data_IF_628147551879
#
_entry.id   IF_628147551879
#
_cell.length_a   1.000
_cell.length_b   1.000
_cell.length_c   1.000
_cell.angle_alpha   90.00
_cell.angle_beta   90.00
_cell.angle_gamma   90.00
#
_symmetry.space_group_name_H-M   'P 1'
#
loop_
_entity.id
_entity.type
_entity.pdbx_description
1 polymer ?
#
# COMPACT_ATOMS: atom_id res chain seq x y z
N UNK A 1 28.76 -12.35 1.54
CA UNK A 1 28.99 -13.67 2.02
C UNK A 1 28.12 -14.58 1.90
N UNK A 2 27.42 -14.17 1.36
CA UNK A 2 26.17 -14.94 1.00
C UNK A 2 26.88 -16.07 0.03
N UNK A 3 26.66 -17.88 0.17
CA UNK A 3 27.06 -18.72 -0.26
C UNK A 3 28.56 -18.73 0.12
N UNK A 4 29.24 -18.51 1.24
CA UNK A 4 30.28 -18.72 1.79
C UNK A 4 30.23 -19.32 2.71
N UNK A 5 31.16 -19.66 3.38
CA UNK A 5 31.83 -20.16 4.59
C UNK A 5 32.33 -19.36 5.34
N UNK A 6 31.63 -19.63 6.83
CA UNK A 6 32.99 -18.15 7.51
C UNK A 6 33.43 -18.71 8.61
N UNK A 7 34.61 -18.32 8.47
CA UNK A 7 35.24 -18.37 9.64
C UNK A 7 34.97 -17.40 10.90
N UNK A 8 34.24 -17.36 11.90
CA UNK A 8 34.18 -16.63 13.26
C UNK A 8 35.07 -16.67 14.39
N UNK A 9 35.81 -15.76 14.41
CA UNK A 9 36.43 -15.63 16.08
C UNK A 9 35.93 -14.35 17.35
N UNK A 10 35.58 -14.57 18.08
CA UNK A 10 35.25 -13.88 19.11
C UNK A 10 36.42 -13.57 19.95
N UNK A 11 36.83 -12.44 19.99
CA UNK A 11 37.68 -11.72 20.80
C UNK A 11 37.24 -10.58 22.38
N UNK A 12 37.61 -11.09 23.46
CA UNK A 12 36.71 -10.24 24.42
C UNK A 12 38.09 -9.76 24.93
N UNK A 13 38.04 -8.20 25.54
CA UNK A 13 38.63 -7.60 26.91
C UNK A 13 37.64 -6.94 27.66
N UNK A 14 38.15 -7.05 29.12
CA UNK A 14 37.42 -6.69 29.95
C UNK A 14 38.61 -5.82 30.66
N UNK A 15 38.11 -4.74 30.93
CA UNK A 15 39.27 -4.02 32.14
C UNK A 15 39.08 -4.19 33.40
N UNK A 16 39.84 -3.18 34.37
CA UNK A 16 39.97 -3.75 35.93
C UNK A 16 38.87 -3.02 36.46
N UNK A 17 37.97 -2.39 35.85
CA UNK A 17 36.83 -1.67 37.01
C UNK A 17 35.43 -2.64 36.35
N UNK A 18 35.60 -3.36 35.42
CA UNK A 18 34.94 -4.25 35.01
C UNK A 18 33.98 -4.69 34.09
N UNK A 19 34.27 -3.51 33.32
CA UNK A 19 33.44 -2.71 31.67
C UNK A 19 34.26 -3.57 30.67
N UNK A 20 33.78 -3.68 29.68
CA UNK A 20 34.29 -4.85 28.77
C UNK A 20 34.09 -4.60 27.20
N UNK A 21 34.58 -5.14 25.92
CA UNK A 21 34.18 -4.93 24.60
C UNK A 21 34.25 -6.29 24.00
N UNK A 22 33.35 -7.21 23.24
CA UNK A 22 33.41 -7.87 23.11
C UNK A 22 33.53 -7.79 20.63
N UNK A 23 34.41 -8.21 20.46
CA UNK A 23 34.49 -7.85 19.14
C UNK A 23 34.50 -9.54 18.37
N UNK A 24 33.61 -9.50 17.23
CA UNK A 24 33.77 -10.49 16.88
C UNK A 24 33.92 -10.22 14.70
N UNK A 25 35.43 -10.96 14.89
CA UNK A 25 35.57 -11.19 13.53
C UNK A 25 34.52 -12.12 12.42
N UNK A 26 34.68 -11.69 10.97
CA UNK A 26 34.18 -12.65 9.89
C UNK A 26 35.17 -12.51 9.17
N UNK A 27 35.70 -13.92 8.76
CA UNK A 27 36.63 -13.91 7.61
C UNK A 27 35.79 -15.33 7.05
N UNK A 28 35.91 -14.89 5.45
CA UNK A 28 35.66 -15.60 4.52
C UNK A 28 36.25 -16.90 4.44
N UNK A 29 35.55 -18.30 3.94
CA UNK A 29 36.38 -19.77 4.08
C UNK A 29 36.54 -20.39 3.23
N UNK A 30 36.36 -20.12 1.77
CA UNK A 30 35.68 -20.77 1.10
C UNK A 30 34.31 -20.68 0.65
N UNK A 31 33.76 -21.79 -0.54
CA UNK A 31 32.51 -21.31 -0.34
C UNK A 31 31.26 -22.63 0.12
N UNK A 32 30.36 -22.38 0.44
CA UNK A 32 29.28 -23.25 0.90
C UNK A 32 28.04 -22.92 0.88
N UNK A 33 27.21 -23.90 0.15
CA UNK A 33 26.07 -23.43 -0.86
C UNK A 33 25.30 -23.04 0.19
N UNK A 34 25.23 -24.36 1.65
CA UNK A 34 23.82 -24.63 2.74
C UNK A 34 24.39 -23.09 3.54
N UNK A 35 25.39 -21.91 3.12
CA UNK A 35 25.00 -20.85 3.47
C UNK A 35 24.29 -19.64 2.60
N UNK A 36 23.88 -20.50 1.23
CA UNK A 36 23.11 -19.21 0.54
C UNK A 36 21.82 -19.15 1.34
N UNK A 37 22.03 -17.70 2.43
CA UNK A 37 20.31 -17.48 2.92
C UNK A 37 19.67 -16.69 2.39
N UNK A 38 20.36 -15.93 1.48
CA UNK A 38 20.18 -14.51 0.84
C UNK A 38 18.44 -15.20 0.03
N UNK A 39 19.78 -16.12 -1.11
CA UNK A 39 18.83 -16.64 -1.84
C UNK A 39 17.98 -17.29 -2.05
N UNK A 40 17.84 -17.67 -1.09
CA UNK A 40 16.58 -19.19 -0.25
C UNK A 40 15.54 -18.10 0.19
N UNK A 41 15.72 -17.06 1.09
CA UNK A 41 14.95 -16.07 1.59
C UNK A 41 14.60 -15.56 0.54
N UNK A 42 14.95 -14.99 -0.52
CA UNK A 42 14.33 -14.61 -1.75
C UNK A 42 13.37 -15.44 -2.56
N UNK A 43 13.71 -16.28 -2.57
CA UNK A 43 13.01 -17.33 -3.19
C UNK A 43 11.26 -17.98 -2.16
N UNK A 44 11.76 -17.75 -0.70
CA UNK A 44 10.41 -18.03 -0.23
C UNK A 44 9.95 -16.90 0.15
N UNK A 45 10.12 -15.23 -0.15
CA UNK A 45 9.44 -14.69 -0.39
C UNK A 45 8.39 -14.48 -1.67
N UNK A 46 9.08 -14.91 -3.09
CA UNK A 46 8.81 -14.54 -4.56
C UNK A 46 7.43 -15.72 -4.48
N UNK A 47 7.78 -16.88 -3.81
CA UNK A 47 6.24 -17.93 -3.68
C UNK A 47 5.68 -17.61 -3.13
N UNK A 48 5.48 -16.65 -1.89
CA UNK A 48 4.66 -16.47 -1.06
C UNK A 48 3.70 -15.34 -1.95
N UNK A 49 4.66 -14.57 -2.63
CA UNK A 49 4.13 -13.34 -3.34
C UNK A 49 3.19 -13.68 -4.70
N UNK A 50 4.04 -15.12 -5.17
CA UNK A 50 3.12 -15.74 -6.49
C UNK A 50 1.41 -16.50 -5.72
N UNK A 51 1.70 -16.81 -4.57
CA UNK A 51 0.66 -17.69 -3.85
C UNK A 51 -0.56 -16.68 -3.82
N UNK A 52 -0.26 -15.58 -3.38
CA UNK A 52 -0.84 -14.10 -2.86
C UNK A 52 -1.27 -13.99 -4.20
N UNK A 53 -0.78 -13.99 -4.91
CA UNK A 53 -1.13 -13.49 -6.48
C UNK A 53 -2.17 -14.18 -6.93
N UNK A 54 -1.97 -15.64 -6.89
CA UNK A 54 -2.50 -16.78 -7.38
C UNK A 54 -4.12 -17.00 -6.77
N UNK A 55 -4.27 -16.08 -5.55
CA UNK A 55 -5.81 -15.97 -4.67
C UNK A 55 -6.31 -14.81 -4.51
N UNK A 56 -5.78 -13.76 -5.24
CA UNK A 56 -6.39 -12.50 -5.50
C UNK A 56 -7.68 -12.61 -5.94
N UNK A 57 -8.18 -11.31 -5.61
CA UNK A 57 -9.90 -11.42 -6.43
C UNK A 57 -9.88 -10.33 -7.60
N UNK A 58 -10.68 -10.21 -8.60
CA UNK A 58 -10.84 -9.89 -9.69
C UNK A 58 -10.39 -8.40 -9.58
N UNK A 59 -10.66 -7.64 -7.99
CA UNK A 59 -10.31 -6.12 -8.16
C UNK A 59 -8.60 -6.35 -8.27
N UNK A 60 -7.97 -6.96 -7.46
CA UNK A 60 -7.29 -7.12 -7.18
C UNK A 60 -5.86 -7.60 -8.57
N UNK A 61 -6.48 -8.46 -9.30
CA UNK A 61 -6.32 -8.98 -10.84
C UNK A 61 -6.56 -7.92 -11.85
N UNK A 62 -7.25 -7.45 -11.71
CA UNK A 62 -7.44 -6.20 -12.95
C UNK A 62 -6.75 -5.03 -12.70
N UNK A 63 -6.30 -4.64 -11.16
CA UNK A 63 -5.22 -3.57 -10.86
C UNK A 63 -4.17 -4.09 -11.34
N UNK A 64 -3.20 -5.28 -10.83
CA UNK A 64 -2.34 -5.34 -11.24
C UNK A 64 -2.21 -6.03 -12.53
N UNK A 65 -3.13 -6.73 -13.89
CA UNK A 65 -2.75 -6.76 -14.87
C UNK A 65 -2.79 -5.21 -15.47
N UNK A 66 -3.41 -3.88 -15.21
CA UNK A 66 -2.93 -2.78 -15.82
C UNK A 66 -2.08 -2.09 -15.65
N UNK A 67 -1.39 -2.31 -14.09
CA UNK A 67 0.25 -1.94 -13.83
C UNK A 67 1.00 -2.68 -14.75
N UNK A 68 1.07 -4.06 -14.99
CA UNK A 68 1.98 -5.08 -15.79
C UNK A 68 1.59 -4.55 -17.71
N UNK A 69 0.77 -4.14 -17.91
CA UNK A 69 1.01 -3.90 -18.88
C UNK A 69 0.94 -1.90 -19.28
N UNK A 70 0.98 -1.46 -18.91
CA UNK A 70 1.54 0.10 -18.69
C UNK A 70 2.95 0.01 -18.46
N UNK A 71 3.53 -0.58 -17.25
CA UNK A 71 5.17 -0.81 -16.96
C UNK A 71 5.42 -1.50 -18.21
N UNK A 72 5.04 -2.66 -18.69
CA UNK A 72 5.93 -3.72 -19.67
C UNK A 72 5.52 -2.77 -20.88
N UNK A 73 4.96 -2.41 -21.33
CA UNK A 73 4.41 -2.08 -23.02
C UNK A 73 3.33 -0.50 -22.90
N UNK A 74 3.47 0.39 -21.93
CA UNK A 74 2.82 1.32 -21.92
C UNK A 74 1.51 1.13 -22.58
N UNK A 75 0.80 0.59 -22.59
CA UNK A 75 -0.58 0.21 -23.11
C UNK A 75 -1.28 0.45 -22.18
N UNK A 76 -2.33 1.06 -21.87
CA UNK A 76 -3.65 0.86 -21.34
C UNK A 76 -4.79 -0.53 -21.92
N UNK A 77 -4.84 -1.28 -20.81
CA UNK A 77 -5.98 -2.20 -21.12
C UNK A 77 -7.25 -1.24 -21.11
N UNK A 78 -8.19 -2.04 -22.02
CA UNK A 78 -9.40 -2.44 -22.02
C UNK A 78 -9.91 -3.09 -20.95
N UNK A 79 -11.46 -2.34 -20.20
CA UNK A 79 -12.25 -3.67 -19.64
C UNK A 79 -12.15 -4.57 -20.07
N UNK A 80 -12.01 -6.03 -18.76
CA UNK A 80 -11.94 -7.47 -19.90
C UNK A 80 -13.19 -7.89 -19.55
N UNK A 81 -13.72 -8.87 -20.69
CA UNK A 81 -14.39 -9.71 -19.78
C UNK A 81 -14.35 -10.69 -18.97
N UNK A 82 -15.70 -11.10 -17.99
CA UNK A 82 -16.27 -11.68 -17.38
C UNK A 82 -15.94 -11.18 -15.98
N UNK A 83 -16.03 -9.89 -15.67
CA UNK A 83 -15.93 -9.16 -14.58
C UNK A 83 -17.15 -9.65 -14.02
N UNK A 84 -17.15 -9.26 -12.52
CA UNK A 84 -18.36 -9.44 -11.96
C UNK A 84 -19.26 -8.03 -12.15
N UNK A 85 -20.47 -8.11 -11.88
CA UNK A 85 -21.48 -7.20 -12.45
C UNK A 85 -21.20 -6.04 -12.31
N UNK A 86 -20.88 -6.16 -10.56
CA UNK A 86 -20.93 -4.33 -9.69
C UNK A 86 -19.76 -3.84 -10.13
N UNK A 87 -18.40 -4.49 -10.77
CA UNK A 87 -17.39 -4.10 -11.03
C UNK A 87 -18.19 -3.02 -12.60
N UNK A 88 -18.81 -3.44 -13.12
CA UNK A 88 -19.05 -2.70 -14.33
C UNK A 88 -20.22 -2.05 -14.63
N UNK A 89 -21.05 -2.23 -12.93
CA UNK A 89 -22.54 -1.50 -13.76
C UNK A 89 -22.71 -0.41 -12.33
N UNK A 90 -21.57 -0.13 -11.20
CA UNK A 90 -21.54 0.42 -10.32
C UNK A 90 -20.63 1.49 -10.60
N UNK A 91 -20.75 2.65 -10.00
CA UNK A 91 -19.27 3.95 -9.65
C UNK A 91 -19.12 4.10 -8.45
N UNK A 92 -18.06 4.16 -8.16
CA UNK A 92 -17.04 4.49 -7.10
C UNK A 92 -16.10 5.09 -6.93
N UNK A 93 -15.72 5.80 -6.07
CA UNK A 93 -14.50 6.62 -5.07
C UNK A 93 -13.29 4.96 -5.72
N UNK A 94 -12.20 4.89 -6.03
CA UNK A 94 -11.52 3.56 -6.03
C UNK A 94 -10.00 4.22 -5.05
N UNK A 95 -9.36 3.89 -4.39
CA UNK A 95 -8.23 3.61 -4.27
C UNK A 95 -7.19 2.73 -4.65
N UNK A 96 -6.29 2.65 -5.10
CA UNK A 96 -4.98 1.11 -5.72
C UNK A 96 -3.80 1.54 -4.67
N UNK A 97 -3.59 0.91 -3.83
CA UNK A 97 -2.43 0.75 -2.97
C UNK A 97 -1.20 -0.13 -3.35
N UNK A 98 0.30 0.14 -3.21
CA UNK A 98 1.19 -0.62 -4.09
C UNK A 98 1.83 -0.82 -2.89
N UNK A 99 2.13 -2.03 -2.33
CA UNK A 99 3.32 -2.25 -1.46
C UNK A 99 4.51 -3.53 -1.88
N UNK A 100 5.51 -2.61 -1.50
CA UNK A 100 7.06 -3.76 -1.80
C UNK A 100 7.70 -3.96 -0.56
N UNK A 101 7.76 -5.62 -0.17
CA UNK A 101 8.77 -5.51 1.26
C UNK A 101 7.82 -4.92 2.47
N UNK A 102 6.34 -4.86 2.45
CA UNK A 102 5.31 -4.36 3.55
C UNK A 102 5.89 -2.89 3.56
N UNK A 103 6.25 -2.22 3.17
CA UNK A 103 6.75 -0.68 2.35
C UNK A 103 5.44 0.04 1.41
N UNK A 104 5.10 0.76 1.62
CA UNK A 104 4.43 1.32 0.85
C UNK A 104 4.99 2.39 -0.62
N UNK A 105 4.79 1.91 -2.00
CA UNK A 105 5.38 1.66 -3.58
C UNK A 105 4.73 3.28 -4.21
N UNK A 106 2.95 2.85 -3.74
CA UNK A 106 2.12 3.98 -4.25
C UNK A 106 1.37 3.78 -4.29
N UNK A 107 0.43 4.95 -3.73
CA UNK A 107 -1.25 4.64 -3.63
C UNK A 107 -1.62 5.81 -3.99
N UNK A 108 -2.71 5.84 -5.21
CA UNK A 108 -3.29 6.98 -6.22
C UNK A 108 -4.90 6.27 -5.50
N UNK A 109 -5.43 7.20 -5.51
CA UNK A 109 -7.24 6.81 -5.57
C UNK A 109 -8.31 8.30 -5.99
N UNK A 110 -9.14 8.07 -6.39
CA UNK A 110 -10.18 9.14 -6.27
C UNK A 110 -11.74 8.76 -5.20
N UNK A 111 -11.67 9.57 -4.76
CA UNK A 111 -12.87 10.32 -3.63
C UNK A 111 -14.16 10.00 -4.25
N UNK A 112 -14.63 10.72 -5.49
CA UNK A 112 -16.01 10.27 -6.03
C UNK A 112 -15.62 9.53 -7.65
N UNK A 113 -16.72 8.99 -7.77
CA UNK A 113 -16.57 8.40 -9.09
C UNK A 113 -16.31 9.07 -10.51
N UNK A 114 -14.98 9.28 -11.09
CA UNK A 114 -14.76 10.04 -12.07
C UNK A 114 -14.89 8.72 -13.69
N UNK A 115 -14.76 8.05 -13.57
CA UNK A 115 -15.44 7.14 -14.95
C UNK A 115 -16.40 6.42 -14.17
N UNK A 116 -16.60 5.58 -15.63
CA UNK A 116 -18.06 4.95 -15.81
C UNK A 116 -18.51 3.79 -15.48
N UNK A 117 -17.33 3.11 -14.69
CA UNK A 117 -17.68 2.23 -13.83
C UNK A 117 -16.29 1.46 -12.93
N UNK A 118 -16.51 1.08 -11.69
CA UNK A 118 -15.63 0.87 -10.84
C UNK A 118 -14.38 0.20 -11.78
N UNK A 119 -14.75 -1.01 -12.46
CA UNK A 119 -13.59 -1.32 -13.62
C UNK A 119 -12.53 -0.64 -13.90
N UNK A 120 -13.20 0.66 -14.83
CA UNK A 120 -12.31 1.75 -15.54
C UNK A 120 -11.52 2.45 -14.47
N UNK A 121 -12.28 2.75 -12.96
CA UNK A 121 -11.59 3.97 -12.05
C UNK A 121 -10.58 3.04 -11.32
N UNK A 122 -10.51 1.04 -11.54
CA UNK A 122 -9.85 0.94 -10.94
C UNK A 122 -8.19 0.69 -12.09
N UNK A 123 -8.51 0.62 -13.53
CA UNK A 123 -7.41 0.88 -14.14
C UNK A 123 -6.88 1.87 -14.23
N UNK A 124 -7.52 2.91 -14.21
CA UNK A 124 -7.01 4.61 -14.31
C UNK A 124 -6.01 4.57 -12.75
N UNK A 125 -6.51 4.25 -11.64
CA UNK A 125 -5.90 4.76 -10.68
C UNK A 125 -4.32 3.56 -10.11
N UNK A 126 -4.82 2.10 -10.75
CA UNK A 126 -3.54 1.23 -10.54
C UNK A 126 -2.56 2.24 -11.67
N UNK A 127 -2.96 2.25 -12.79
CA UNK A 127 -1.79 2.75 -13.74
C UNK A 127 -1.06 4.16 -13.04
N UNK A 128 -2.20 5.46 -12.52
CA UNK A 128 -1.51 6.32 -12.06
C UNK A 128 -0.63 6.20 -10.52
N UNK A 129 -1.05 5.16 -9.70
CA UNK A 129 -0.66 4.82 -8.56
C UNK A 129 0.87 3.91 -8.66
N UNK A 130 1.08 3.22 -9.78
CA UNK A 130 2.37 2.32 -10.61
C UNK A 130 3.45 3.99 -11.08
N UNK A 131 2.60 5.36 -11.62
CA UNK A 131 3.31 6.06 -12.75
C UNK A 131 3.65 7.29 -12.22
N UNK A 132 2.60 7.69 -10.98
CA UNK A 132 2.40 9.12 -11.14
C UNK A 132 2.11 9.70 -9.30
N UNK A 133 2.41 8.42 -8.86
CA UNK A 133 2.27 9.46 -7.28
C UNK A 133 3.44 9.79 -7.26
N UNK A 134 3.63 11.45 -6.83
CA UNK A 134 4.77 12.28 -6.73
C UNK A 134 5.33 11.71 -5.36
N UNK A 135 5.13 10.83 -4.89
CA UNK A 135 5.73 10.60 -3.57
C UNK A 135 7.37 9.66 -3.96
N UNK A 136 6.90 9.08 -5.19
CA UNK A 136 8.20 7.82 -5.18
C UNK A 136 8.05 7.95 -7.20
N UNK A 137 9.47 7.24 -7.20
CA UNK A 137 9.61 7.55 -8.97
C UNK A 137 8.83 6.41 -9.62
N UNK A 138 8.65 6.32 -10.79
CA UNK A 138 7.35 5.44 -11.42
C UNK A 138 8.15 3.84 -11.26
N UNK A 139 7.46 2.77 -11.42
CA UNK A 139 7.75 1.75 -10.93
C UNK A 139 8.59 0.77 -12.09
N UNK A 140 9.49 0.26 -11.64
CA UNK A 140 10.28 -0.09 -12.89
C UNK A 140 9.76 -2.14 -13.45
N UNK A 141 9.72 -2.69 -14.39
CA UNK A 141 9.40 -3.54 -14.92
C UNK A 141 10.31 -5.01 -13.95
N UNK A 142 11.23 -4.35 -13.21
CA UNK A 142 12.14 -5.89 -12.07
C UNK A 142 11.83 -5.77 -10.47
N UNK A 143 10.81 -4.55 -10.45
CA UNK A 143 9.88 -4.28 -9.34
C UNK A 143 8.77 -5.46 -9.59
N UNK A 144 8.05 -5.55 -10.04
CA UNK A 144 6.49 -5.70 -10.59
C UNK A 144 6.17 -7.43 -9.82
N UNK A 145 7.34 -8.37 -9.89
CA UNK A 145 7.15 -9.80 -9.21
C UNK A 145 7.22 -9.54 -7.27
N UNK A 146 7.66 -8.29 -6.93
CA UNK A 146 7.51 -8.10 -5.74
C UNK A 146 6.85 -6.99 -4.88
N UNK A 147 5.69 -6.90 -6.21
CA UNK A 147 4.50 -5.77 -5.77
C UNK A 147 3.30 -6.55 -5.08
N UNK A 148 2.46 -6.23 -4.08
CA UNK A 148 1.55 -6.40 -3.17
C UNK A 148 0.73 -5.28 -3.71
N UNK A 149 -0.66 -5.74 -3.76
CA UNK A 149 -1.51 -4.86 -4.70
C UNK A 149 -2.90 -4.93 -3.80
N UNK A 150 -3.45 -3.89 -2.97
CA UNK A 150 -4.70 -3.75 -2.48
C UNK A 150 -5.84 -2.86 -3.26
N UNK A 151 -6.78 -3.16 -3.19
CA UNK A 151 -7.63 -2.15 -3.63
C UNK A 151 -8.85 -2.00 -2.96
N UNK A 152 -9.03 -0.39 -2.83
CA UNK A 152 -10.57 -0.23 -1.61
C UNK A 152 -11.40 1.10 -2.67
N UNK A 153 -12.60 -0.11 -2.95
CA UNK A 153 -13.67 0.62 -3.26
C UNK A 153 -14.82 1.43 -2.28
N UNK A 154 -14.80 2.49 -2.69
CA UNK A 154 -15.77 3.25 -1.49
C UNK A 154 -17.02 3.18 -1.62
N UNK A 155 -17.47 3.17 -0.15
CA UNK A 155 -18.82 3.46 -0.33
C UNK A 155 -19.49 4.85 -0.81
N UNK A 156 -20.87 5.03 -0.43
CA UNK A 156 -21.49 6.58 -0.66
C UNK A 156 -21.24 6.94 0.52
N UNK A 157 -20.43 8.20 0.60
CA UNK A 157 -20.77 9.14 1.40
C UNK A 157 -22.03 9.48 2.25
N UNK A 158 -21.82 9.34 3.74
CA UNK A 158 -23.17 9.88 4.25
C UNK A 158 -22.53 11.11 5.50
N UNK A 159 -23.52 12.05 5.34
CA UNK A 159 -23.04 12.94 6.54
C UNK A 159 -23.45 13.22 7.74
N UNK A 160 -22.53 13.58 8.23
CA UNK A 160 -23.26 13.15 10.00
C UNK A 160 -22.92 14.61 10.98
N UNK A 161 -23.49 14.39 12.02
CA UNK A 161 -23.53 15.66 12.67
C UNK A 161 -22.63 16.00 13.52
N UNK A 162 -22.15 14.86 14.30
CA UNK A 162 -20.88 14.91 15.56
C UNK A 162 -19.44 13.50 14.51
N UNK A 163 -18.83 13.87 15.17
CA UNK A 163 -17.66 13.11 15.23
C UNK A 163 -17.77 11.83 16.41
N UNK A 164 -18.95 11.65 16.89
CA UNK A 164 -19.48 10.84 17.66
C UNK A 164 -19.85 9.55 16.65
N UNK A 165 -20.20 9.25 16.02
CA UNK A 165 -20.85 8.80 14.49
C UNK A 165 -19.42 8.02 13.52
N UNK A 166 -18.59 8.09 14.35
CA UNK A 166 -17.24 8.07 13.35
C UNK A 166 -16.77 6.56 13.57
N UNK A 167 -16.27 5.49 13.91
CA UNK A 167 -15.63 4.57 13.99
C UNK A 167 -13.93 4.78 13.43
N UNK A 168 -12.78 4.82 14.27
CA UNK A 168 -11.92 4.88 12.96
C UNK A 168 -11.28 3.32 12.85
N UNK A 169 -11.79 2.39 12.77
CA UNK A 169 -11.82 0.99 12.47
C UNK A 169 -12.40 0.64 11.36
N UNK A 170 -13.90 1.28 11.15
CA UNK A 170 -15.04 1.03 10.40
C UNK A 170 -15.19 1.95 9.80
N UNK A 171 -14.87 3.26 9.74
CA UNK A 171 -15.73 3.96 8.93
C UNK A 171 -14.19 4.94 8.08
N UNK A 172 -14.23 5.54 7.13
CA UNK A 172 -13.32 6.27 6.58
C UNK A 172 -13.92 8.02 6.72
N UNK A 173 -13.57 8.84 6.66
CA UNK A 173 -13.91 10.30 7.24
C UNK A 173 -13.65 10.98 5.88
N UNK A 174 -14.50 12.22 5.40
CA UNK A 174 -14.22 13.14 4.56
C UNK A 174 -14.50 14.14 5.05
N UNK A 175 -13.34 15.46 5.21
CA UNK A 175 -13.65 16.79 5.76
C UNK A 175 -14.20 17.41 4.61
N UNK A 176 -14.74 18.48 5.03
CA UNK A 176 -14.41 19.23 3.25
C UNK A 176 -14.95 21.07 4.29
N UNK A 177 -14.65 21.80 3.48
CA UNK A 177 -14.50 23.32 3.30
C UNK A 177 -14.68 24.16 2.61
N UNK A 178 -15.34 24.81 1.86
CA UNK A 178 -15.89 25.15 0.59
C UNK A 178 -15.66 24.37 -0.87
N UNK A 179 -13.99 24.52 -1.16
CA UNK A 179 -13.79 23.87 -2.28
C UNK A 179 -12.44 23.22 -1.17
N UNK A 180 -11.98 23.18 -0.71
CA UNK A 180 -11.02 22.46 0.12
C UNK A 180 -11.86 20.73 0.47
N UNK A 181 -11.07 19.65 0.03
CA UNK A 181 -11.92 18.41 0.41
C UNK A 181 -10.95 17.40 1.18
N UNK A 182 -10.92 16.77 2.02
CA UNK A 182 -9.79 15.73 2.54
C UNK A 182 -10.16 14.02 2.83
N UNK A 183 -9.55 13.51 2.75
CA UNK A 183 -10.29 12.29 3.46
C UNK A 183 -9.37 11.16 3.91
N UNK A 184 -9.40 10.53 4.72
CA UNK A 184 -8.79 9.60 5.26
C UNK A 184 -9.48 8.11 5.23
N UNK A 185 -9.01 7.33 5.03
CA UNK A 185 -9.56 5.93 5.33
C UNK A 185 -9.44 5.30 6.38
N UNK A 186 -10.37 4.21 6.67
CA UNK A 186 -10.70 3.51 7.98
C UNK A 186 -9.08 2.33 8.13
N UNK A 187 -8.82 2.70 9.65
CA UNK A 187 -7.73 1.82 9.76
C UNK A 187 -6.68 1.25 9.09
N UNK A 188 -5.82 2.88 9.84
CA UNK A 188 -4.80 3.20 9.20
C UNK A 188 -4.02 3.09 10.50
N UNK A 189 -3.20 2.33 10.22
CA UNK A 189 -1.54 2.14 10.96
C UNK A 189 -1.59 3.62 12.07
N UNK A 190 -1.44 3.53 13.07
CA UNK A 190 -1.11 5.02 14.12
C UNK A 190 -1.81 5.76 14.06
N UNK A 191 -3.22 5.64 13.69
CA UNK A 191 -4.29 6.16 13.82
C UNK A 191 -5.18 5.66 14.92
N UNK A 192 -5.07 6.00 16.22
CA UNK A 192 -6.11 5.77 17.33
C UNK A 192 -7.64 6.02 17.62
N UNK A 193 -7.48 7.57 17.57
CA UNK A 193 -8.72 8.25 18.08
C UNK A 193 -9.37 8.85 16.65
N UNK A 194 -10.76 9.33 16.63
CA UNK A 194 -11.24 9.99 15.82
C UNK A 194 -11.13 11.22 15.42
N UNK A 195 -10.66 12.04 16.87
CA UNK A 195 -9.59 13.28 16.44
C UNK A 195 -8.90 13.14 15.62
N UNK A 196 -7.29 12.41 15.79
CA UNK A 196 -6.43 12.02 14.92
C UNK A 196 -7.03 11.89 13.41
N UNK A 197 -8.29 10.99 12.92
CA UNK A 197 -8.57 10.71 12.02
C UNK A 197 -9.00 12.26 11.35
N UNK A 198 -9.84 12.80 11.73
CA UNK A 198 -10.04 14.05 11.18
C UNK A 198 -8.95 15.41 11.11
N UNK A 199 -8.32 15.74 12.01
CA UNK A 199 -7.59 15.66 12.02
C UNK A 199 -5.84 15.91 10.82
N UNK A 200 -5.91 14.60 10.31
CA UNK A 200 -5.21 14.24 9.21
C UNK A 200 -6.05 14.47 7.84
N UNK A 201 -7.29 14.34 7.97
CA UNK A 201 -7.80 14.82 6.69
C UNK A 201 -8.18 16.32 6.37
N UNK A 202 -7.99 16.67 7.47
CA UNK A 202 -8.42 18.13 7.36
C UNK A 202 -6.63 18.95 6.94
N UNK A 203 -5.63 18.58 7.72
CA UNK A 203 -4.36 18.77 7.14
C UNK A 203 -3.73 18.70 5.47
N UNK A 204 -4.57 17.12 5.11
CA UNK A 204 -4.24 16.64 3.92
C UNK A 204 -5.20 17.67 3.17
N UNK A 205 -6.25 18.35 3.31
CA UNK A 205 -6.78 19.14 2.48
C UNK A 205 -6.61 20.79 2.55
N UNK A 206 -5.06 21.44 3.70
CA UNK A 206 -5.01 22.54 4.21
C UNK A 206 -6.59 22.99 4.62
N UNK A 207 -7.17 22.70 5.64
CA UNK A 207 -8.22 22.95 6.40
C UNK A 207 -7.85 23.43 7.74
N UNK A 208 -8.26 24.68 7.85
CA UNK A 208 -7.71 25.22 9.37
C UNK A 208 -8.75 24.82 10.83
N UNK A 209 -8.57 23.92 12.16
CA UNK A 209 -9.13 24.09 12.79
C UNK A 209 -9.88 25.02 13.10
N UNK A 210 -9.88 26.14 13.35
CA UNK A 210 -10.94 27.46 13.19
C UNK A 210 -11.96 27.91 11.64
N UNK A 211 -11.47 26.84 10.83
CA UNK A 211 -12.65 26.82 9.60
C UNK A 211 -13.90 25.88 10.01
N UNK A 212 -15.10 26.73 9.62
CA UNK A 212 -16.41 25.70 9.51
C UNK A 212 -15.99 24.33 8.47
N UNK A 213 -16.28 23.34 8.92
CA UNK A 213 -16.35 22.19 7.84
C UNK A 213 -17.54 21.22 8.33
N UNK A 214 -17.65 20.39 7.61
CA UNK A 214 -18.66 19.50 7.18
C UNK A 214 -17.85 17.91 7.17
N UNK A 215 -18.82 17.25 7.73
CA UNK A 215 -17.88 15.66 8.03
C UNK A 215 -19.08 14.54 7.23
N UNK A 216 -18.34 14.14 6.42
CA UNK A 216 -19.00 12.55 5.95
C UNK A 216 -18.09 11.32 6.50
N UNK A 217 -19.09 10.33 5.99
CA UNK A 217 -18.46 9.10 6.56
C UNK A 217 -18.64 8.14 5.58
N UNK A 218 -17.76 7.30 5.28
CA UNK A 218 -18.36 6.41 4.73
C UNK A 218 -17.39 4.91 4.62
N UNK A 219 -18.17 3.80 4.29
CA UNK A 219 -17.18 2.29 4.13
C UNK A 219 -16.32 2.10 3.22
N UNK A 220 -15.51 0.90 3.23
CA UNK A 220 -14.71 0.61 2.27
C UNK A 220 -14.82 -0.78 2.41
N UNK A 221 -14.95 -1.28 1.30
CA UNK A 221 -14.62 -3.13 0.40
C UNK A 221 -13.39 -2.89 0.23
N UNK A 222 -12.75 -3.21 0.98
CA UNK A 222 -10.94 -3.64 1.02
C UNK A 222 -10.61 -4.63 0.05
N UNK A 223 -10.01 -4.71 -0.85
CA UNK A 223 -9.74 -6.41 -1.19
C UNK A 223 -8.43 -6.56 -1.57
N UNK A 224 -8.06 -8.04 -2.13
CA UNK A 224 -6.60 -8.31 -1.81
C UNK A 224 -6.50 -9.68 -2.85
#
# INVERSE_FOLDING_TARGET
FDGMSVRAEKLSYQDITGVGYGICTFYPDGYDESRRFLDRRLAEVEEELRLKRDKSDAYVRLARNAIEAYVLRRERISVPDGLPEEMLTRKAGVFVSIHKHDSLRGCIGTISPTRSCVAEEIITNAISAATKDPRFPAILPDELGWLEISVDVLGEPEDIESKDELDVKKYGVIVSSGLKKGLLLPDIDGVDTVDQQVDIAMKKAGIHSSEKYKLQRFEVVRHY
#
